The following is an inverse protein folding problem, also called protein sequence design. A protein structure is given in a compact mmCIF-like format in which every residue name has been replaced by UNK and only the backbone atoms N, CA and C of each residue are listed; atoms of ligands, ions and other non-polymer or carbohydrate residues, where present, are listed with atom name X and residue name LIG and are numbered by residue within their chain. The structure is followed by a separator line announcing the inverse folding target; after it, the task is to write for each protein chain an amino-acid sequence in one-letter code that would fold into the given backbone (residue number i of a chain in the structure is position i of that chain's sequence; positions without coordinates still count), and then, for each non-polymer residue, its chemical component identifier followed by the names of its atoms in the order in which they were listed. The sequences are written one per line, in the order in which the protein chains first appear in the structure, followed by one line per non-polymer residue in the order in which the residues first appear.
data_IF_023751231116
#
_entry.id   IF_023751231116
#
_cell.length_a   1.000
_cell.length_b   1.000
_cell.length_c   1.000
_cell.angle_alpha   90.00
_cell.angle_beta   90.00
_cell.angle_gamma   90.00
#
_symmetry.space_group_name_H-M   'P 1'
#
loop_
_entity.id
_entity.type
_entity.pdbx_description
1 polymer ?
#
# COMPACT_ATOMS: atom_id res chain seq x y z
N UNK A 1 -5.07 0.02 11.77
CA UNK A 1 -4.84 -1.04 10.55
C UNK A 1 -5.46 -2.69 11.55
N UNK A 2 -6.02 -3.36 11.71
CA UNK A 2 -5.95 -4.77 12.53
C UNK A 2 -5.90 -5.82 10.78
N UNK A 3 -5.02 -6.67 11.67
CA UNK A 3 -5.02 -8.01 11.01
C UNK A 3 -6.02 -9.16 11.43
N UNK A 4 -6.65 -9.77 10.80
CA UNK A 4 -7.46 -10.98 11.03
C UNK A 4 -7.09 -12.17 10.83
N UNK A 5 -6.54 -12.15 9.80
CA UNK A 5 -5.58 -13.28 9.63
C UNK A 5 -4.62 -13.12 8.62
N UNK A 6 -3.33 -13.86 9.20
CA UNK A 6 -2.37 -13.82 8.91
C UNK A 6 -1.62 -15.35 8.24
N UNK A 7 -1.35 -14.80 7.42
CA UNK A 7 -0.58 -15.87 6.37
C UNK A 7 0.08 -15.25 4.79
N UNK A 8 1.01 -14.47 5.85
CA UNK A 8 2.29 -13.23 4.82
C UNK A 8 1.92 -12.34 4.22
N UNK A 9 2.50 -11.55 3.94
CA UNK A 9 2.53 -10.08 3.02
C UNK A 9 1.93 -9.22 3.83
N UNK A 10 1.83 -9.03 5.29
CA UNK A 10 0.91 -8.34 6.06
C UNK A 10 0.93 -7.16 5.18
N UNK A 11 2.35 -6.59 5.12
CA UNK A 11 2.44 -4.97 4.70
C UNK A 11 1.81 -4.78 3.23
N UNK A 12 1.74 -5.40 2.33
CA UNK A 12 0.76 -5.00 1.41
C UNK A 12 -0.40 -5.23 1.37
N UNK A 13 -0.82 -6.00 2.26
CA UNK A 13 -2.57 -6.20 2.47
C UNK A 13 -3.14 -4.89 3.05
N UNK A 14 -2.02 -4.48 4.09
CA UNK A 14 -2.79 -3.51 5.53
C UNK A 14 -2.29 -2.22 4.02
N UNK A 15 -1.05 -1.79 3.24
CA UNK A 15 -1.19 -0.86 2.50
C UNK A 15 -2.89 -0.19 1.74
N UNK A 16 -2.71 -1.67 1.00
CA UNK A 16 -4.45 -1.37 -0.08
C UNK A 16 -5.49 -1.62 0.96
N UNK A 17 -5.61 -2.04 2.40
CA UNK A 17 -7.04 -1.77 2.81
C UNK A 17 -6.84 -0.30 3.41
N UNK A 18 -5.66 0.36 3.64
CA UNK A 18 -6.04 1.69 4.23
C UNK A 18 -5.95 2.32 2.93
N UNK A 19 -5.37 2.14 1.42
CA UNK A 19 -5.85 3.04 0.32
C UNK A 19 -7.29 2.79 0.25
N UNK A 20 -8.13 1.98 0.04
CA UNK A 20 -9.11 2.05 0.05
C UNK A 20 -10.11 2.31 1.45
N UNK A 21 -9.97 2.07 2.51
CA UNK A 21 -9.94 3.08 3.60
C UNK A 21 -10.46 4.58 3.64
N UNK A 22 -8.85 4.97 2.80
CA UNK A 22 -8.95 6.38 3.10
C UNK A 22 -9.59 6.89 1.86
N UNK A 23 -9.89 6.53 0.64
CA UNK A 23 -10.57 6.87 -0.58
C UNK A 23 -12.11 6.71 -0.19
N UNK A 24 -12.61 5.62 0.69
CA UNK A 24 -14.25 5.48 0.88
C UNK A 24 -14.22 6.52 2.27
N UNK A 25 -13.74 7.02 2.92
CA UNK A 25 -13.67 8.35 4.15
C UNK A 25 -14.78 8.95 3.38
N UNK A 26 -15.94 9.51 3.92
CA UNK A 26 -16.30 10.52 3.59
C UNK A 26 -16.17 11.59 4.88
N UNK A 27 -16.39 12.87 4.61
CA UNK A 27 -16.59 14.16 6.39
C UNK A 27 -17.57 15.15 5.81
N UNK A 28 -18.57 15.63 6.67
CA UNK A 28 -19.20 16.46 6.70
C UNK A 28 -18.43 17.46 6.51
N UNK A 29 -18.80 18.61 5.16
CA UNK A 29 -18.46 19.86 5.00
C UNK A 29 -18.79 20.61 6.61
N UNK A 30 -18.07 21.55 6.46
CA UNK A 30 -17.78 22.26 8.01
C UNK A 30 -18.02 23.83 7.37
N UNK A 31 -18.46 24.69 8.03
CA UNK A 31 -18.48 25.86 8.17
C UNK A 31 -18.11 26.53 9.61
N UNK A 32 -17.54 27.14 9.29
CA UNK A 32 -17.35 27.96 10.97
C UNK A 32 -18.34 29.14 10.86
N UNK A 33 -18.72 29.17 12.26
CA UNK A 33 -19.86 30.49 12.75
C UNK A 33 -18.78 31.77 13.29
N UNK A 34 -18.81 32.43 12.39
CA UNK A 34 -17.77 33.53 12.65
C UNK A 34 -18.18 34.10 14.15
N UNK A 35 -19.22 33.57 14.68
CA UNK A 35 -19.95 34.94 16.04
C UNK A 35 -19.02 33.73 17.64
N UNK A 36 -19.23 32.63 17.17
CA UNK A 36 -18.92 31.43 18.16
C UNK A 36 -17.68 30.61 17.92
N UNK A 37 -16.94 31.37 16.65
CA UNK A 37 -15.63 30.45 16.10
C UNK A 37 -15.64 29.01 16.60
N UNK A 38 -16.84 28.57 16.12
CA UNK A 38 -17.03 27.00 16.68
C UNK A 38 -16.87 26.45 14.79
N UNK A 39 -16.75 25.70 15.15
CA UNK A 39 -17.02 24.72 13.68
C UNK A 39 -18.56 24.01 13.42
N UNK A 40 -19.59 24.15 12.65
CA UNK A 40 -20.95 23.43 12.95
C UNK A 40 -20.55 22.57 10.85
N UNK A 41 -20.54 21.50 11.51
CA UNK A 41 -20.84 20.78 9.99
C UNK A 41 -22.25 20.33 9.97
N UNK A 42 -22.15 20.10 8.37
CA UNK A 42 -23.39 19.96 7.59
C UNK A 42 -24.19 18.85 8.00
N UNK A 43 -25.93 18.68 7.67
CA UNK A 43 -26.55 17.73 8.31
C UNK A 43 -26.55 16.69 7.55
N UNK A 44 -25.90 16.71 6.28
CA UNK A 44 -26.12 15.79 5.33
C UNK A 44 -24.93 16.08 3.95
N UNK A 45 -24.09 16.83 3.77
CA UNK A 45 -23.47 17.31 2.96
C UNK A 45 -21.88 17.03 3.30
N UNK A 46 -21.80 15.27 2.56
CA UNK A 46 -20.67 14.68 3.13
C UNK A 46 -19.95 14.71 1.18
N UNK A 47 -18.69 15.22 2.02
CA UNK A 47 -17.43 15.34 1.17
C UNK A 47 -16.08 14.44 0.76
N UNK A 48 -15.94 13.72 -0.03
CA UNK A 48 -15.13 12.52 -0.27
C UNK A 48 -13.41 12.99 0.22
N UNK A 49 -12.77 12.42 0.51
CA UNK A 49 -11.27 12.97 0.57
C UNK A 49 -10.54 13.05 -0.39
N UNK A 50 -9.73 14.38 -0.67
CA UNK A 50 -9.14 14.39 -1.93
C UNK A 50 -7.89 13.61 -1.96
N UNK A 51 -7.58 12.53 -2.37
CA UNK A 51 -6.55 11.75 -2.34
C UNK A 51 -5.59 12.05 -3.84
N UNK A 52 -4.62 12.80 -3.71
CA UNK A 52 -3.53 13.11 -4.84
C UNK A 52 -2.37 12.32 -5.49
N UNK A 53 -2.34 11.05 -4.33
CA UNK A 53 -1.64 9.71 -4.61
C UNK A 53 -1.98 8.63 -4.00
N UNK A 54 -1.67 7.52 -4.78
CA UNK A 54 -1.60 6.26 -4.31
C UNK A 54 -0.81 5.33 -4.04
N UNK A 55 0.40 5.64 -3.03
CA UNK A 55 1.70 4.41 -3.21
C UNK A 55 1.13 3.07 -2.79
N UNK A 56 1.38 1.83 -3.24
CA UNK A 56 1.02 0.40 -3.16
C UNK A 56 2.77 0.13 -2.79
N UNK A 57 2.40 -0.80 -2.08
CA UNK A 57 3.76 -1.96 -1.64
C UNK A 57 3.73 -3.13 -2.39
N UNK A 58 4.91 -3.75 -2.16
CA UNK A 58 4.82 -4.72 -3.47
C UNK A 58 6.57 -5.44 -2.34
N UNK A 59 6.28 -6.69 -1.54
CA UNK A 59 7.25 -7.06 -0.62
C UNK A 59 7.23 -8.48 -1.77
N UNK A 60 8.58 -8.90 -1.37
CA UNK A 60 9.72 -9.78 -2.18
C UNK A 60 10.36 -10.36 -0.94
N UNK A 61 10.34 -11.74 -0.63
CA UNK A 61 11.00 -12.48 0.12
C UNK A 61 12.19 -13.07 -0.96
N UNK A 62 13.32 -12.89 0.00
CA UNK A 62 14.63 -13.62 -1.02
C UNK A 62 15.17 -14.90 -0.42
N UNK A 63 15.50 -15.66 -0.72
CA UNK A 63 15.75 -17.22 -0.11
C UNK A 63 16.80 -17.74 -1.01
N UNK A 64 17.75 -18.02 0.20
CA UNK A 64 19.06 -18.45 -0.02
C UNK A 64 20.12 -17.68 -1.18
N UNK A 65 19.76 -16.70 -0.71
CA UNK A 65 20.23 -15.22 -1.30
C UNK A 65 20.52 -15.34 -3.07
N UNK A 66 19.00 -16.19 -3.53
CA UNK A 66 19.33 -16.55 -5.02
C UNK A 66 17.97 -16.39 -5.97
N UNK A 67 16.98 -16.76 -5.09
CA UNK A 67 15.84 -16.74 -5.65
C UNK A 67 14.78 -15.57 -4.89
N UNK A 68 14.08 -15.09 -5.74
CA UNK A 68 13.21 -13.90 -4.97
C UNK A 68 11.44 -14.15 -5.21
N UNK A 69 11.12 -14.64 -4.46
CA UNK A 69 9.36 -14.60 -4.80
C UNK A 69 8.35 -13.20 -4.54
N UNK A 70 7.47 -12.80 -5.03
CA UNK A 70 6.88 -11.88 -4.96
C UNK A 70 5.43 -12.61 -3.78
N UNK A 71 5.31 -11.49 -3.30
CA UNK A 71 3.63 -12.13 -2.09
C UNK A 71 4.31 -12.86 -1.30
N UNK A 72 5.62 -12.92 -0.35
CA UNK A 72 5.52 -13.93 -0.05
C UNK A 72 4.33 -14.54 1.41
N UNK A 73 4.01 -16.20 1.09
CA UNK A 73 3.21 -16.61 2.48
C UNK A 73 3.56 -16.68 3.61
N UNK A 74 3.49 -17.10 4.62
CA UNK A 74 4.00 -17.09 6.14
C UNK A 74 4.99 -18.18 6.29
N UNK A 75 5.12 -19.03 5.02
CA UNK A 75 5.84 -20.32 5.29
C UNK A 75 6.94 -19.79 4.44
N UNK A 76 6.66 -19.24 3.10
CA UNK A 76 7.59 -18.56 2.43
C UNK A 76 8.79 -17.49 2.83
N UNK A 77 7.63 -16.60 3.76
CA UNK A 77 8.63 -15.66 4.99
C UNK A 77 9.39 -16.15 5.92
N UNK A 78 8.97 -17.63 6.61
CA UNK A 78 9.70 -18.29 7.33
C UNK A 78 11.09 -18.92 6.99
N UNK A 79 11.14 -19.37 5.99
CA UNK A 79 11.84 -20.11 4.90
C UNK A 79 13.02 -18.10 4.01
N UNK A 80 12.27 -17.34 4.39
CA UNK A 80 13.02 -16.31 3.59
C UNK A 80 14.29 -16.40 4.56
N UNK A 81 16.13 -15.49 3.84
CA UNK A 81 16.84 -15.55 4.64
C UNK A 81 17.37 -13.47 4.58
N UNK A 82 15.89 -12.94 3.79
CA UNK A 82 15.70 -11.52 4.07
C UNK A 82 14.25 -11.50 3.07
N UNK A 83 13.80 -10.20 3.78
CA UNK A 83 12.39 -9.31 3.07
C UNK A 83 12.97 -7.88 2.61
N UNK A 84 12.06 -7.73 1.58
CA UNK A 84 12.19 -6.54 0.74
C UNK A 84 11.05 -5.78 0.52
N UNK A 85 10.38 -4.44 0.81
CA UNK A 85 8.95 -4.23 0.33
C UNK A 85 9.70 -2.69 -0.78
N UNK A 86 9.14 -2.67 -1.55
CA UNK A 86 9.51 -1.81 -2.54
C UNK A 86 7.61 -1.21 -2.64
N UNK A 87 7.60 -0.12 -2.16
CA UNK A 87 6.38 0.98 -2.27
C UNK A 87 6.49 2.28 -3.53
N UNK A 88 5.98 2.25 -4.68
CA UNK A 88 5.96 2.72 -5.30
C UNK A 88 4.33 3.64 -6.20
N UNK A 89 4.22 4.81 -6.25
CA UNK A 89 2.94 5.74 -6.63
C UNK A 89 2.21 5.08 -8.18
N UNK A 90 1.02 5.96 -8.49
CA UNK A 90 -0.23 5.61 -9.51
C UNK A 90 1.08 5.91 -11.06
N UNK A 91 1.93 7.45 -10.68
CA UNK A 91 2.90 7.58 -11.76
C UNK A 91 4.12 6.37 -12.08
N UNK A 92 4.22 5.57 -11.20
CA UNK A 92 5.58 4.39 -11.56
C UNK A 92 6.88 5.20 -10.63
N UNK A 93 6.56 6.39 -9.55
CA UNK A 93 7.43 6.86 -8.90
C UNK A 93 7.85 6.12 -7.84
N UNK A 94 9.28 5.76 -7.43
CA UNK A 94 9.43 5.16 -6.03
C UNK A 94 9.12 6.13 -4.51
N UNK A 95 8.84 5.31 -4.19
CA UNK A 95 8.57 5.82 -2.62
C UNK A 95 9.07 5.74 -1.76
N UNK A 96 9.70 4.27 -1.53
CA UNK A 96 10.46 4.12 -0.61
C UNK A 96 10.89 2.76 -0.82
N UNK A 97 12.04 2.06 -0.05
CA UNK A 97 12.64 0.64 -0.17
C UNK A 97 12.86 0.27 1.30
N UNK A 98 12.18 -0.27 1.85
CA UNK A 98 12.68 -1.34 3.33
C UNK A 98 12.86 -2.60 3.17
N UNK A 99 13.91 -2.57 3.75
CA UNK A 99 15.20 -3.66 3.88
C UNK A 99 15.33 -4.14 5.53
N UNK A 100 14.24 -4.59 5.96
CA UNK A 100 14.57 -4.91 7.73
C UNK A 100 15.67 -6.09 8.03
N UNK A 101 16.75 -5.76 7.71
CA UNK A 101 18.27 -6.58 7.48
C UNK A 101 18.03 -8.26 6.90
N UNK A 102 18.89 -9.11 7.33
CA UNK A 102 18.68 -10.27 6.70
C UNK A 102 20.13 -11.00 6.07
N UNK A 103 19.48 -11.57 5.08
CA UNK A 103 20.88 -11.35 4.22
C UNK A 103 20.95 -10.99 2.87
N UNK A 104 22.20 -10.80 2.26
CA UNK A 104 22.65 -9.68 1.41
C UNK A 104 21.41 -9.67 0.15
N UNK A 105 20.93 -8.62 -0.37
CA UNK A 105 20.08 -8.82 -1.73
C UNK A 105 21.12 -9.14 -2.83
N UNK A 106 20.48 -10.21 -3.52
CA UNK A 106 20.86 -10.29 -5.12
C UNK A 106 21.42 -9.62 -5.78
N UNK A 107 21.92 -9.65 -6.86
CA UNK A 107 22.68 -9.07 -7.94
C UNK A 107 21.47 -7.42 -8.25
N UNK A 108 22.36 -6.84 -8.93
CA UNK A 108 21.11 -5.10 -9.15
C UNK A 108 20.57 -5.61 -9.91
N UNK A 109 20.66 -6.47 -10.89
CA UNK A 109 19.73 -6.86 -12.17
C UNK A 109 18.55 -7.35 -11.53
N UNK A 110 18.92 -8.22 -10.54
CA UNK A 110 17.31 -8.86 -9.77
C UNK A 110 16.76 -7.79 -9.03
N UNK A 111 17.61 -7.03 -8.35
CA UNK A 111 16.57 -5.70 -7.24
C UNK A 111 16.21 -4.54 -8.37
N UNK A 112 16.50 -4.56 -9.29
CA UNK A 112 15.67 -3.85 -10.64
C UNK A 112 14.52 -4.40 -11.20
N UNK A 113 14.50 -5.59 -11.18
CA UNK A 113 13.26 -6.55 -11.67
C UNK A 113 12.32 -6.48 -10.92
N UNK A 114 12.74 -6.45 -9.62
CA UNK A 114 11.44 -6.39 -8.52
C UNK A 114 11.08 -4.92 -8.50
N UNK A 115 11.54 -3.82 -8.44
CA UNK A 115 11.01 -2.47 -8.84
C UNK A 115 10.09 -2.37 -9.88
N UNK A 116 10.77 -3.28 -11.08
CA UNK A 116 9.78 -3.05 -11.85
C UNK A 116 8.51 -3.92 -12.20
N UNK A 117 8.76 -5.03 -11.49
CA UNK A 117 7.35 -5.81 -11.46
C UNK A 117 6.51 -5.00 -10.58
N UNK A 118 7.15 -4.55 -9.04
CA UNK A 118 6.44 -3.36 -8.33
C UNK A 118 5.31 -2.57 -8.82
N UNK A 119 6.29 -1.77 -9.92
CA UNK A 119 5.47 -0.89 -10.54
C UNK A 119 3.99 -1.37 -11.93
N UNK A 120 4.36 -2.43 -12.44
CA UNK A 120 3.41 -3.25 -12.54
C UNK A 120 2.33 -3.73 -11.71
N UNK A 121 3.13 -4.19 -10.72
CA UNK A 121 1.77 -4.49 -9.68
C UNK A 121 0.89 -3.07 -9.27
N UNK A 122 2.16 -1.93 -8.64
CA UNK A 122 0.84 -0.97 -8.11
C UNK A 122 0.10 -0.07 -9.39
N UNK A 123 0.14 -0.37 -10.93
CA UNK A 123 -1.09 -0.23 -11.50
C UNK A 123 -1.97 -1.34 -11.96
N UNK A 124 -1.96 -2.38 -11.61
CA UNK A 124 -2.92 -3.46 -11.42
C UNK A 124 -3.90 -3.49 -9.92
N UNK A 125 -3.04 -2.79 -9.14
CA UNK A 125 -3.40 -3.00 -7.30
C UNK A 125 -4.92 -1.62 -7.54
N UNK A 126 -3.81 -0.33 -7.94
CA UNK A 126 -5.03 0.57 -8.59
C UNK A 126 -5.99 0.37 -9.25
N UNK A 127 -5.85 -0.30 -10.22
CA UNK A 127 -7.31 -0.34 -11.13
C UNK A 127 -8.34 -1.17 -9.98
N UNK A 128 -7.96 -2.29 -9.46
CA UNK A 128 -8.55 -2.74 -8.67
C UNK A 128 -9.47 -2.24 -7.87
N UNK A 129 -8.49 -1.27 -6.79
CA UNK A 129 -8.99 -0.37 -5.82
C UNK A 129 -10.17 0.32 -6.71
N UNK A 130 -9.74 0.94 -8.03
CA UNK A 130 -10.88 1.62 -8.44
C UNK A 130 -11.99 1.51 -8.98
N UNK A 131 -11.94 0.10 -9.60
CA UNK A 131 -13.16 -1.07 -9.85
C UNK A 131 -14.18 -1.54 -8.56
N UNK A 132 -13.31 -1.94 -7.41
CA UNK A 132 -14.06 -1.91 -5.88
C UNK A 132 -14.92 -0.76 -5.49
N UNK A 133 -13.92 0.02 -5.56
CA UNK A 133 -14.80 2.17 -4.79
C UNK A 133 -15.88 2.22 -5.93
N UNK A 134 -16.04 1.88 -6.94
CA UNK A 134 -17.43 1.89 -8.11
C UNK A 134 -18.30 1.62 -7.29
N UNK A 135 -18.42 0.40 -7.20
CA UNK A 135 -19.18 -0.85 -6.65
C UNK A 135 -19.85 -0.11 -4.96
N UNK A 136 -19.44 0.15 -4.62
CA UNK A 136 -19.72 1.32 -3.28
C UNK A 136 -20.49 2.32 -3.15
#
# INVERSE_FOLDING_TARGET
MVCLNYDGNITDASMIAFLGAIRNTRLYEITINEETNTPEPAEKNEIALNVKEQPVASTFAVIDNSVIISDPTDDEESLATGVMTIVVTSQGKLCSVHKPGGGPLPSDVLVKQCTDEATKRAKRVQKLVDTALKDT
#
